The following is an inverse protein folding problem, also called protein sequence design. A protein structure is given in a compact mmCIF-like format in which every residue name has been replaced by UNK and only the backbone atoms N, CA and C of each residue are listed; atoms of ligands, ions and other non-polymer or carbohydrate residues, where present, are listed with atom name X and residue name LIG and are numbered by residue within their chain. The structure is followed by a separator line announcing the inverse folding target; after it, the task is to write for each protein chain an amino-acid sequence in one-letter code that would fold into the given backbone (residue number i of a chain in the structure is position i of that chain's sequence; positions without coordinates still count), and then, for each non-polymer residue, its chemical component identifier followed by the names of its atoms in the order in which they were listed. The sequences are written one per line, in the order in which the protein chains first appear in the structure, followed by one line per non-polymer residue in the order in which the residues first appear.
data_IF_454565435527
#
_entry.id   IF_454565435527
#
_cell.length_a   1.000
_cell.length_b   1.000
_cell.length_c   1.000
_cell.angle_alpha   90.00
_cell.angle_beta   90.00
_cell.angle_gamma   90.00
#
_symmetry.space_group_name_H-M   'P 1'
#
loop_
_entity.id
_entity.type
_entity.pdbx_description
1 polymer ?
#
# COMPACT_ATOMS: atom_id res chain seq x y z
N UNK A 1 31.18 -31.25 17.09
CA UNK A 1 29.73 -30.48 17.08
C UNK A 1 30.53 -28.81 15.97
N UNK A 2 29.93 -28.19 14.89
CA UNK A 2 30.38 -27.08 14.89
C UNK A 2 30.13 -26.39 16.43
N UNK A 3 31.52 -25.61 16.53
CA UNK A 3 31.41 -24.66 17.55
C UNK A 3 30.48 -23.70 17.69
N UNK A 4 29.75 -23.46 18.60
CA UNK A 4 28.63 -22.34 18.56
C UNK A 4 29.28 -21.04 18.62
N UNK A 5 29.42 -20.74 17.87
CA UNK A 5 30.49 -18.77 17.45
C UNK A 5 29.33 -17.54 18.01
N UNK A 6 29.82 -16.75 18.60
CA UNK A 6 29.12 -15.27 19.19
C UNK A 6 28.37 -15.46 17.72
N UNK A 7 28.91 -14.94 16.45
CA UNK A 7 28.50 -14.79 15.17
C UNK A 7 27.12 -15.64 14.35
N UNK A 8 27.00 -16.83 14.96
CA UNK A 8 26.44 -17.58 14.52
C UNK A 8 24.98 -17.59 15.53
N UNK A 9 25.21 -17.27 16.76
CA UNK A 9 23.92 -16.77 17.73
C UNK A 9 23.58 -15.62 17.05
N UNK A 10 24.19 -14.15 16.57
CA UNK A 10 23.92 -13.12 16.02
C UNK A 10 22.91 -13.28 15.18
N UNK A 11 23.63 -14.18 13.97
CA UNK A 11 22.41 -14.61 12.81
C UNK A 11 21.17 -15.79 13.23
N UNK A 12 21.53 -16.42 14.04
CA UNK A 12 20.25 -17.04 14.58
C UNK A 12 19.33 -15.57 15.12
N UNK A 13 19.82 -14.98 16.05
CA UNK A 13 18.76 -14.01 16.45
C UNK A 13 18.48 -12.61 15.68
N UNK A 14 19.31 -12.40 14.64
CA UNK A 14 18.26 -11.71 13.57
C UNK A 14 17.35 -12.20 12.94
N UNK A 15 17.69 -13.36 12.32
CA UNK A 15 16.89 -14.30 11.62
C UNK A 15 15.26 -14.47 12.24
N UNK A 16 15.31 -14.69 13.21
CA UNK A 16 14.33 -14.94 14.24
C UNK A 16 13.74 -13.82 14.16
N UNK A 17 14.14 -12.53 14.79
CA UNK A 17 14.16 -11.25 15.00
C UNK A 17 12.96 -10.57 13.22
N UNK A 18 13.62 -11.13 12.47
CA UNK A 18 13.48 -10.62 10.90
C UNK A 18 11.62 -11.61 10.74
N UNK A 19 11.65 -12.90 11.47
CA UNK A 19 10.62 -13.54 11.00
C UNK A 19 9.63 -13.37 11.88
N UNK A 20 9.71 -12.51 12.90
CA UNK A 20 8.85 -12.28 14.09
C UNK A 20 8.04 -10.72 13.02
N UNK A 21 9.06 -9.84 12.91
CA UNK A 21 8.62 -8.42 12.20
C UNK A 21 8.02 -8.76 10.93
N UNK A 22 8.15 -10.19 10.30
CA UNK A 22 7.55 -10.44 8.90
C UNK A 22 6.20 -10.66 9.64
N UNK A 23 5.39 -11.34 10.72
CA UNK A 23 4.35 -11.78 10.89
C UNK A 23 3.53 -10.66 11.26
N UNK A 24 4.29 -9.27 12.29
CA UNK A 24 3.68 -8.46 12.59
C UNK A 24 2.86 -7.66 11.22
N UNK A 25 3.86 -7.59 10.01
CA UNK A 25 3.27 -6.68 9.11
C UNK A 25 2.43 -7.75 8.01
N UNK A 26 2.92 -9.29 8.03
CA UNK A 26 1.37 -9.95 7.36
C UNK A 26 0.12 -9.76 7.81
N UNK A 27 0.45 -9.42 9.29
CA UNK A 27 -1.12 -9.18 9.92
C UNK A 27 -1.55 -7.85 9.80
N UNK A 28 -0.74 -6.66 9.62
CA UNK A 28 -1.13 -5.68 8.89
C UNK A 28 -1.78 -5.69 7.53
N UNK A 29 -1.08 -5.84 6.66
CA UNK A 29 -1.12 -5.94 5.33
C UNK A 29 -2.31 -6.70 4.81
N UNK A 30 -2.78 -7.90 5.52
CA UNK A 30 -4.10 -8.38 5.58
C UNK A 30 -5.41 -7.37 5.83
N UNK A 31 -5.12 -7.04 7.06
CA UNK A 31 -6.31 -6.29 7.16
C UNK A 31 -6.05 -5.00 6.30
N UNK A 32 -5.10 -3.96 5.90
CA UNK A 32 -5.25 -3.41 5.18
C UNK A 32 -6.34 -3.81 3.49
N UNK A 33 -5.77 -5.27 3.11
CA UNK A 33 -6.49 -5.63 2.06
C UNK A 33 -8.05 -6.08 2.20
N UNK A 34 -8.06 -6.09 3.41
CA UNK A 34 -9.59 -6.53 4.32
C UNK A 34 -10.37 -5.21 3.78
N UNK A 35 -9.78 -4.39 4.10
CA UNK A 35 -10.50 -2.80 3.95
C UNK A 35 -10.53 -2.71 2.99
N UNK A 36 -9.48 -2.29 1.80
CA UNK A 36 -9.57 -2.23 0.23
C UNK A 36 -10.88 -3.26 0.08
N UNK A 37 -10.91 -4.50 0.35
CA UNK A 37 -11.61 -5.33 -0.22
C UNK A 37 -13.27 -4.95 -0.20
N UNK A 38 -12.71 -4.32 1.24
CA UNK A 38 -14.67 -4.09 1.33
C UNK A 38 -15.07 -2.79 0.68
N UNK A 39 -14.19 -1.75 0.38
CA UNK A 39 -14.19 -0.67 -0.73
C UNK A 39 -14.58 -1.20 -2.11
N UNK A 40 -13.84 -1.69 -2.45
CA UNK A 40 -14.33 -2.59 -3.71
C UNK A 40 -15.57 -2.99 -4.31
N UNK A 41 -15.92 -4.20 -3.07
CA UNK A 41 -17.39 -4.87 -3.09
C UNK A 41 -18.54 -3.81 -3.16
N UNK A 42 -18.08 -3.12 -2.54
CA UNK A 42 -19.31 -1.58 -1.76
C UNK A 42 -19.13 -1.05 -3.79
N UNK A 43 -18.23 -0.61 -4.37
CA UNK A 43 -18.37 0.00 -5.41
C UNK A 43 -19.03 -1.19 -6.71
N UNK A 44 -18.57 -2.48 -6.62
CA UNK A 44 -19.24 -3.30 -7.44
C UNK A 44 -20.70 -3.30 -7.32
N UNK A 45 -21.10 -3.41 -6.39
CA UNK A 45 -22.43 -3.57 -5.80
C UNK A 45 -23.13 -2.15 -5.96
N UNK A 46 -22.85 -1.05 -6.07
CA UNK A 46 -23.35 0.41 -6.03
C UNK A 46 -23.09 1.11 -6.75
N UNK A 47 -21.82 1.04 -7.82
CA UNK A 47 -21.04 2.02 -8.77
C UNK A 47 -20.60 3.09 -8.72
N UNK A 48 -20.72 3.13 -6.82
CA UNK A 48 -19.62 4.27 -5.97
C UNK A 48 -19.10 3.82 -5.51
N UNK A 49 -18.31 4.50 -5.16
CA UNK A 49 -17.06 4.83 -3.62
C UNK A 49 -17.96 4.92 -2.28
N UNK A 50 -17.89 4.07 -1.17
CA UNK A 50 -17.94 4.33 0.75
C UNK A 50 -17.51 5.05 1.12
N UNK A 51 -16.21 5.35 0.28
CA UNK A 51 -15.27 6.31 1.04
C UNK A 51 -15.09 8.24 0.89
N UNK A 52 -15.02 9.24 1.89
CA UNK A 52 -14.71 10.25 1.69
C UNK A 52 -13.65 10.26 0.78
N UNK A 53 -13.09 11.75 0.11
CA UNK A 53 -11.87 11.98 -0.10
C UNK A 53 -10.85 11.88 0.72
N UNK A 54 -11.24 12.82 1.91
CA UNK A 54 -10.30 13.47 3.04
C UNK A 54 -9.89 11.57 3.81
N UNK A 55 -10.81 10.91 3.83
CA UNK A 55 -10.56 9.63 4.46
C UNK A 55 -9.61 8.36 3.26
N UNK A 56 -9.80 8.53 1.99
CA UNK A 56 -9.12 8.33 1.19
C UNK A 56 -7.82 8.47 0.84
N UNK A 57 -7.77 10.01 1.08
CA UNK A 57 -6.46 10.66 1.07
C UNK A 57 -5.05 9.79 2.15
N UNK A 58 -6.21 9.88 3.56
CA UNK A 58 -5.46 9.75 4.71
C UNK A 58 -5.19 7.99 4.56
N UNK A 59 -5.68 6.88 4.13
CA UNK A 59 -5.60 5.77 4.30
C UNK A 59 -4.80 5.44 2.95
N UNK A 60 -4.20 6.19 1.64
CA UNK A 60 -3.35 6.25 0.63
C UNK A 60 -1.62 6.73 1.61
N UNK A 61 -1.89 7.58 2.83
CA UNK A 61 -0.60 8.01 3.19
C UNK A 61 -0.47 6.62 4.65
N UNK A 62 -1.38 6.01 5.18
CA UNK A 62 -1.14 4.55 5.91
C UNK A 62 -0.61 3.90 5.08
N UNK A 63 -1.03 3.34 4.29
CA UNK A 63 -0.53 2.28 3.21
C UNK A 63 1.17 2.53 2.77
N UNK A 64 1.01 3.65 2.53
CA UNK A 64 2.43 4.23 2.02
C UNK A 64 3.51 4.44 3.26
N UNK A 65 2.91 4.53 4.42
CA UNK A 65 4.17 4.77 5.58
C UNK A 65 4.26 3.38 5.95
N UNK A 66 3.25 2.59 5.87
CA UNK A 66 3.32 0.98 6.24
C UNK A 66 4.35 0.20 4.77
N UNK A 67 4.83 0.67 3.84
CA UNK A 67 5.22 0.19 2.76
C UNK A 67 6.93 0.98 3.13
N UNK A 68 6.75 2.09 3.29
CA UNK A 68 8.32 2.42 3.55
C UNK A 68 8.79 1.81 5.12
N UNK A 69 8.02 1.40 5.90
CA UNK A 69 8.30 0.97 7.02
C UNK A 69 8.98 -0.14 6.93
N UNK A 70 8.61 -0.99 6.03
CA UNK A 70 8.83 -2.60 5.74
C UNK A 70 10.25 -2.22 4.99
N UNK A 71 10.07 -1.36 4.13
CA UNK A 71 11.56 -1.00 3.39
C UNK A 71 12.90 -0.75 4.17
N UNK A 72 12.31 0.10 5.24
CA UNK A 72 13.21 0.41 5.93
C UNK A 72 13.86 -0.71 7.22
N UNK A 73 13.33 -1.53 7.49
CA UNK A 73 12.99 -2.36 8.54
C UNK A 73 13.73 -4.25 8.08
N UNK A 74 13.23 -4.68 6.92
CA UNK A 74 13.49 -5.49 6.21
C UNK A 74 14.51 -5.58 4.86
N UNK A 75 15.77 -5.56 5.62
CA UNK A 75 16.73 -6.18 4.65
C UNK A 75 17.20 -7.24 4.43
N UNK A 76 16.30 -7.70 4.01
CA UNK A 76 16.31 -9.57 3.76
C UNK A 76 17.04 -9.82 2.32
N UNK A 77 16.96 -8.78 1.71
CA UNK A 77 17.78 -9.38 0.28
C UNK A 77 19.22 -9.46 0.59
N UNK A 78 19.99 -8.21 1.48
CA UNK A 78 21.21 -8.45 2.03
C UNK A 78 21.69 -9.75 2.58
N UNK A 79 22.74 -10.06 2.69
CA UNK A 79 23.25 -11.09 3.25
C UNK A 79 24.44 -10.65 3.94
N UNK A 80 24.47 -10.48 5.81
CA UNK A 80 25.55 -9.59 6.28
C UNK A 80 26.61 -9.83 6.00
N UNK A 81 27.17 -8.95 5.70
CA UNK A 81 28.61 -8.38 5.43
C UNK A 81 29.93 -9.80 6.01
N UNK A 82 29.33 -10.25 7.37
CA UNK A 82 30.01 -11.67 7.63
C UNK A 82 30.16 -12.58 6.83
N UNK A 83 28.98 -12.80 5.89
CA UNK A 83 28.79 -13.85 5.88
C UNK A 83 29.20 -14.10 4.31
N UNK A 84 30.13 -13.45 3.86
CA UNK A 84 30.74 -13.13 2.16
C UNK A 84 31.79 -14.23 2.80
N UNK A 85 32.32 -14.13 3.63
CA UNK A 85 34.34 -14.15 3.44
C UNK A 85 34.04 -15.77 4.25
N UNK A 86 32.57 -15.78 5.20
CA UNK A 86 32.53 -17.39 5.91
C UNK A 86 31.82 -18.55 5.31
N UNK A 87 32.22 -19.17 4.36
CA UNK A 87 31.36 -20.11 4.13
C UNK A 87 30.26 -21.25 4.99
N UNK A 88 30.27 -21.54 6.15
CA UNK A 88 29.81 -21.79 7.24
C UNK A 88 28.44 -20.59 8.16
N UNK A 89 29.04 -19.67 8.11
CA UNK A 89 28.02 -18.16 8.14
C UNK A 89 27.09 -18.26 7.04
N UNK A 90 27.54 -18.29 5.58
CA UNK A 90 26.92 -17.95 4.42
C UNK A 90 25.57 -19.61 4.71
N UNK A 91 25.93 -20.71 4.71
CA UNK A 91 25.70 -21.31 4.89
C UNK A 91 24.38 -21.68 6.00
N UNK A 92 24.66 -21.18 6.90
CA UNK A 92 23.97 -21.19 8.12
C UNK A 92 22.86 -20.03 7.90
N UNK A 93 22.88 -18.85 7.50
CA UNK A 93 22.63 -17.60 7.16
C UNK A 93 21.09 -18.16 5.90
N UNK A 94 21.38 -19.17 5.04
CA UNK A 94 20.73 -19.40 3.89
C UNK A 94 19.81 -20.53 4.35
N UNK A 95 20.08 -21.22 5.01
CA UNK A 95 19.66 -22.19 5.50
C UNK A 95 18.12 -21.84 6.65
N UNK A 96 18.60 -20.46 7.51
CA UNK A 96 17.61 -19.80 8.27
C UNK A 96 16.48 -19.20 7.75
N UNK A 97 17.31 -18.50 6.46
CA UNK A 97 16.42 -18.06 5.65
C UNK A 97 14.97 -18.78 5.02
N UNK A 98 15.67 -20.16 4.40
CA UNK A 98 14.82 -20.99 4.47
C UNK A 98 13.64 -21.29 5.26
N UNK A 99 14.25 -22.06 6.15
CA UNK A 99 13.69 -22.50 7.44
C UNK A 99 12.59 -21.74 7.73
N UNK A 100 12.74 -20.41 7.81
CA UNK A 100 11.25 -19.35 8.19
C UNK A 100 11.01 -18.65 7.04
N UNK A 101 11.28 -19.33 6.35
CA UNK A 101 10.37 -19.06 4.97
C UNK A 101 10.48 -17.38 4.64
N UNK A 102 11.50 -16.42 4.48
CA UNK A 102 11.68 -15.42 5.35
C UNK A 102 11.58 -14.39 3.68
N UNK A 103 11.90 -15.42 2.59
CA UNK A 103 12.02 -14.49 0.73
C UNK A 103 10.59 -14.79 0.70
N UNK A 104 9.83 -15.25 0.66
CA UNK A 104 8.50 -15.73 0.37
C UNK A 104 7.40 -15.28 0.89
N UNK A 105 7.63 -15.02 2.42
CA UNK A 105 6.47 -14.27 3.27
C UNK A 105 6.46 -12.26 2.98
N UNK A 106 8.37 -12.27 2.84
CA UNK A 106 8.17 -11.02 1.95
C UNK A 106 7.10 -10.64 0.82
N UNK A 107 7.82 -11.38 -0.06
CA UNK A 107 7.14 -11.43 -1.64
C UNK A 107 5.51 -11.33 -0.95
N UNK A 108 4.88 -12.58 -0.40
CA UNK A 108 3.35 -12.18 -0.17
C UNK A 108 3.09 -10.61 0.49
N UNK A 109 3.68 -10.18 1.10
CA UNK A 109 3.65 -8.87 1.92
C UNK A 109 3.60 -8.09 0.85
N UNK A 110 4.80 -8.16 0.22
CA UNK A 110 4.68 -6.94 -1.12
C UNK A 110 3.85 -7.02 -2.19
N UNK A 111 3.38 -8.14 -2.79
CA UNK A 111 2.39 -8.43 -3.46
C UNK A 111 0.94 -8.06 -2.98
N UNK A 112 0.69 -7.88 -1.99
CA UNK A 112 -0.54 -7.81 -0.81
C UNK A 112 -0.37 -6.05 -1.33
N UNK A 113 0.18 -5.40 -0.70
CA UNK A 113 0.62 -3.92 -0.49
C UNK A 113 0.71 -3.41 -1.93
N UNK A 114 1.36 -3.49 -3.29
CA UNK A 114 1.00 -3.52 -4.68
C UNK A 114 -0.71 -3.36 -4.97
N UNK A 115 -1.29 -4.50 -4.83
CA UNK A 115 -2.55 -4.68 -4.93
C UNK A 115 -3.39 -3.55 -4.02
N UNK A 116 -3.10 -3.26 -3.34
CA UNK A 116 -3.54 -2.28 -2.56
C UNK A 116 -3.62 -0.72 -2.80
N UNK A 117 -2.41 -0.78 -3.39
CA UNK A 117 -2.01 0.67 -4.04
C UNK A 117 -3.13 0.93 -5.50
N UNK A 118 -3.02 -0.53 -6.02
CA UNK A 118 -3.41 -0.68 -7.28
C UNK A 118 -5.07 -0.17 -7.17
N UNK A 119 -5.43 -0.88 -6.11
CA UNK A 119 -7.09 -0.25 -5.79
C UNK A 119 -7.02 1.05 -5.35
N UNK A 120 -6.10 1.71 -4.55
CA UNK A 120 -6.55 2.77 -3.95
C UNK A 120 -6.19 4.15 -5.15
N UNK A 121 -5.32 3.72 -5.88
CA UNK A 121 -5.26 4.98 -7.37
C UNK A 121 -6.24 4.56 -7.98
N UNK A 122 -7.01 3.63 -8.47
CA UNK A 122 -8.43 3.60 -8.88
C UNK A 122 -9.45 4.42 -8.32
N UNK A 123 -9.66 4.38 -6.61
CA UNK A 123 -10.62 4.78 -5.88
C UNK A 123 -9.85 6.37 -5.84
N UNK A 124 -8.87 7.01 -6.07
CA UNK A 124 -8.29 8.21 -6.19
C UNK A 124 -9.13 8.84 -7.72
N UNK A 125 -8.52 8.32 -8.45
CA UNK A 125 -9.41 8.51 -9.85
C UNK A 125 -10.54 8.74 -10.19
N UNK A 126 -11.39 7.31 -9.62
CA UNK A 126 -12.98 7.65 -9.57
C UNK A 126 -13.67 8.91 -8.68
N UNK A 127 -12.67 9.33 -7.75
CA UNK A 127 -13.34 10.07 -6.88
C UNK A 127 -12.81 11.58 -7.67
N UNK A 128 -11.50 12.15 -8.28
CA UNK A 128 -11.12 13.21 -8.74
C UNK A 128 -11.90 12.95 -10.07
N UNK A 129 -12.44 12.55 -10.65
CA UNK A 129 -13.56 12.58 -12.28
C UNK A 129 -14.59 13.20 -11.52
N UNK A 130 -14.99 12.73 -10.38
CA UNK A 130 -16.69 13.16 -9.45
C UNK A 130 -16.87 14.73 -9.39
N UNK A 131 -15.49 15.10 -8.57
CA UNK A 131 -14.89 16.46 -8.53
C UNK A 131 -14.96 17.53 -9.41
N UNK A 132 -14.45 16.52 -10.88
CA UNK A 132 -14.27 17.43 -11.96
C UNK A 132 -15.43 18.04 -12.50
N UNK A 133 -16.87 17.02 -12.55
CA UNK A 133 -17.93 17.38 -12.89
C UNK A 133 -18.70 18.29 -12.26
N UNK A 134 -18.20 18.89 -11.36
CA UNK A 134 -18.96 19.76 -10.60
C UNK A 134 -18.44 21.13 -11.36
N UNK A 135 -17.57 21.41 -11.23
CA UNK A 135 -16.85 22.85 -12.04
C UNK A 135 -17.62 22.65 -13.47
N UNK A 136 -17.71 21.70 -14.10
CA UNK A 136 -18.96 21.71 -15.13
C UNK A 136 -20.12 21.96 -15.06
N UNK A 137 -20.68 21.58 -14.27
CA UNK A 137 -22.07 22.42 -13.71
C UNK A 137 -22.07 23.54 -13.35
N UNK A 138 -21.12 24.54 -12.60
CA UNK A 138 -20.83 25.80 -12.23
C UNK A 138 -21.12 26.61 -13.84
N UNK A 139 -20.30 26.03 -14.92
CA UNK A 139 -19.87 26.61 -16.16
C UNK A 139 -21.61 26.49 -16.92
N UNK A 140 -21.97 25.43 -16.32
CA UNK A 140 -23.70 25.48 -17.57
C UNK A 140 -24.50 26.46 -16.87
N UNK A 141 -24.58 26.26 -15.19
CA UNK A 141 -25.45 27.78 -15.12
C UNK A 141 -25.22 28.50 -15.20
N UNK A 142 -23.99 29.27 -15.63
CA UNK A 142 -23.13 30.35 -15.78
C UNK A 142 -23.76 30.72 -17.18
N UNK A 143 -23.49 30.02 -17.89
CA UNK A 143 -24.24 29.65 -19.42
C UNK A 143 -25.70 30.09 -19.58
N UNK A 144 -26.59 29.39 -18.65
CA UNK A 144 -27.80 29.12 -18.65
C UNK A 144 -28.12 30.78 -17.83
N UNK A 145 -27.76 31.07 -16.70
CA UNK A 145 -28.30 32.55 -16.60
C UNK A 145 -28.11 33.91 -17.95
N UNK A 146 -26.84 33.94 -18.27
CA UNK A 146 -26.58 35.17 -18.93
C UNK A 146 -27.25 34.50 -20.55
N UNK A 147 -27.68 33.52 -21.03
CA UNK A 147 -28.57 33.33 -22.18
C UNK A 147 -30.08 33.67 -22.15
N UNK A 148 -30.38 33.27 -20.44
CA UNK A 148 -31.61 34.11 -19.67
C UNK A 148 -31.83 35.37 -20.15
N UNK A 149 -30.52 36.01 -19.70
CA UNK A 149 -30.39 37.38 -19.44
C UNK A 149 -30.74 38.53 -20.58
N UNK A 150 -30.17 37.26 -21.58
CA UNK A 150 -30.23 37.89 -23.10
C UNK A 150 -31.19 38.05 -23.94
N UNK A 151 -32.26 36.82 -23.48
CA UNK A 151 -33.34 36.62 -24.22
C UNK A 151 -34.30 37.63 -23.14
N UNK A 152 -34.20 37.94 -21.98
CA UNK A 152 -34.98 39.12 -21.14
C UNK A 152 -35.05 40.58 -21.68
N UNK A 153 -33.66 40.59 -21.94
CA UNK A 153 -33.24 41.94 -22.74
C UNK A 153 -33.78 42.20 -24.03
N UNK A 154 -33.65 41.09 -24.79
CA UNK A 154 -34.23 41.52 -26.22
C UNK A 154 -36.00 41.13 -26.39
N UNK A 155 -36.81 40.85 -25.30
CA UNK A 155 -38.22 40.76 -25.05
C UNK A 155 -38.69 42.18 -24.60
N UNK A 156 -38.21 42.61 -23.95
CA UNK A 156 -38.43 43.63 -22.49
C UNK A 156 -38.03 45.21 -23.24
N UNK A 157 -37.46 45.18 -24.40
CA UNK A 157 -36.66 46.22 -25.24
C UNK A 157 -37.02 45.85 -26.40
#
# INVERSE_FOLDING_TARGET
MPELNQEMIRLVMLNTSQSVALNGYSEITEELLMETNKHTKYLENKGKLDISGNKLKRFIGKVLNIKNRILENLYIFDSPVITWENEQLNKLNTDLKQTFDLKDRYRLIHDRIEIIKENLELFKDIMDHKESSRLEWVIIILIVIEVVDMFIAKFLL
#
